data_IF_229126650579
#
_entry.id   IF_229126650579
#
_cell.length_a   1.000
_cell.length_b   1.000
_cell.length_c   1.000
_cell.angle_alpha   90.00
_cell.angle_beta   90.00
_cell.angle_gamma   90.00
#
_symmetry.space_group_name_H-M   'P 1'
#
loop_
_entity.id
_entity.type
_entity.pdbx_description
1 polymer ?
#
# COMPACT_ATOMS: atom_id res chain seq x y z
N UNK A 1 13.67 -4.27 6.00
CA UNK A 1 12.66 -3.65 6.18
C UNK A 1 12.60 -2.46 6.42
N UNK A 2 11.71 -1.47 5.97
CA UNK A 2 11.58 0.37 5.98
C UNK A 2 10.22 0.47 6.22
N UNK A 3 10.04 1.72 7.24
CA UNK A 3 8.56 1.79 7.60
C UNK A 3 8.28 2.68 6.73
N UNK A 4 6.70 2.43 6.72
CA UNK A 4 5.50 3.32 5.82
C UNK A 4 4.91 4.13 6.57
N UNK A 5 4.13 4.86 6.30
CA UNK A 5 3.48 6.04 6.76
C UNK A 5 2.28 5.80 6.44
N UNK A 6 0.81 5.52 6.80
CA UNK A 6 -0.05 5.45 6.49
C UNK A 6 -0.82 6.43 6.82
N UNK A 7 -1.64 6.91 5.30
CA UNK A 7 -2.48 7.94 5.85
C UNK A 7 -4.20 7.79 6.03
N UNK A 8 -4.73 6.76 5.39
CA UNK A 8 -5.84 5.85 5.28
C UNK A 8 -5.82 4.23 6.12
N UNK A 9 -6.74 3.66 5.99
CA UNK A 9 -6.85 2.13 6.00
C UNK A 9 -6.35 1.69 4.70
N UNK A 10 -6.24 0.41 4.92
CA UNK A 10 -6.04 -0.75 3.97
C UNK A 10 -7.15 -1.36 3.37
N UNK A 11 -6.81 -1.93 2.08
CA UNK A 11 -8.00 -2.28 1.53
C UNK A 11 -9.04 -2.95 2.44
N UNK A 12 -10.06 -3.28 2.32
CA UNK A 12 -11.75 -3.32 3.06
C UNK A 12 -11.30 -2.80 4.53
N UNK A 13 -10.87 -2.00 4.76
CA UNK A 13 -10.82 -1.40 6.08
C UNK A 13 -9.48 -1.54 7.32
N UNK A 14 -8.59 -2.63 6.67
CA UNK A 14 -7.65 -3.19 7.63
C UNK A 14 -6.88 -2.06 8.16
N UNK A 15 -6.95 -1.89 9.42
CA UNK A 15 -6.09 -0.92 10.06
C UNK A 15 -4.95 -1.55 10.82
N UNK A 16 -3.28 -0.93 10.29
CA UNK A 16 -2.02 -1.51 10.68
C UNK A 16 -1.51 -0.34 11.43
N UNK A 17 -0.27 -0.92 12.37
CA UNK A 17 0.44 -0.45 13.40
C UNK A 17 1.44 0.56 12.17
N UNK A 18 1.26 2.05 12.76
CA UNK A 18 1.82 3.29 11.98
C UNK A 18 2.78 3.86 12.81
N UNK A 19 4.07 3.78 12.44
CA UNK A 19 5.03 3.09 11.15
C UNK A 19 4.65 1.93 10.82
N UNK A 20 4.35 0.74 10.01
CA UNK A 20 4.59 -0.58 9.47
C UNK A 20 5.58 -0.67 9.02
N UNK A 21 6.32 -2.12 8.96
CA UNK A 21 7.51 -2.25 8.75
C UNK A 21 7.27 -3.01 7.37
N UNK A 22 7.88 -2.58 6.25
CA UNK A 22 7.92 -3.53 5.09
C UNK A 22 9.14 -3.64 4.12
N UNK A 23 9.18 -4.79 2.90
CA UNK A 23 10.08 -5.08 2.64
C UNK A 23 10.03 -4.17 0.98
N UNK A 24 10.71 -3.20 1.51
CA UNK A 24 11.22 -2.08 0.05
C UNK A 24 12.14 -1.88 0.38
N UNK A 25 12.74 -2.28 -1.18
CA UNK A 25 14.13 -2.36 -1.72
C UNK A 25 14.33 -2.59 -2.98
N UNK A 26 13.74 -1.49 -3.70
CA UNK A 26 14.42 -1.31 -4.94
C UNK A 26 14.31 0.27 -5.33
N UNK A 27 15.50 0.36 -6.55
CA UNK A 27 15.89 2.01 -6.17
C UNK A 27 14.79 2.94 -7.22
N UNK A 28 13.65 2.60 -7.84
CA UNK A 28 12.59 3.28 -8.66
C UNK A 28 11.66 3.81 -7.46
N UNK A 29 10.71 4.87 -7.82
CA UNK A 29 9.65 5.18 -7.03
C UNK A 29 8.97 6.08 -7.53
N UNK A 30 7.89 5.89 -7.56
CA UNK A 30 6.86 6.71 -7.98
C UNK A 30 6.92 8.01 -7.78
N UNK A 31 7.28 9.01 -8.79
CA UNK A 31 7.24 10.09 -9.02
C UNK A 31 5.59 11.27 -8.89
N UNK A 32 5.57 11.58 -7.51
CA UNK A 32 4.39 12.18 -6.84
C UNK A 32 3.94 13.44 -7.55
N UNK A 33 4.76 14.01 -8.66
CA UNK A 33 4.15 15.31 -9.22
C UNK A 33 4.04 14.82 -10.61
N UNK A 34 4.30 13.64 -11.09
CA UNK A 34 3.50 13.32 -12.40
C UNK A 34 2.13 12.28 -12.17
N UNK A 35 2.50 11.92 -11.10
CA UNK A 35 0.73 10.97 -11.20
C UNK A 35 -0.42 11.12 -11.58
N UNK A 36 -0.79 10.74 -12.04
CA UNK A 36 -2.39 10.81 -12.40
C UNK A 36 -3.19 11.13 -11.41
N UNK A 37 -4.09 12.33 -11.43
CA UNK A 37 -4.84 13.01 -10.43
C UNK A 37 -5.96 11.78 -9.82
N UNK A 38 -6.12 10.31 -11.11
CA UNK A 38 -7.20 9.39 -10.46
C UNK A 38 -6.79 8.92 -9.80
N UNK A 39 -5.67 8.81 -9.00
CA UNK A 39 -4.37 8.04 -7.82
C UNK A 39 -4.49 9.15 -6.56
N UNK A 40 -4.75 8.11 -5.47
CA UNK A 40 -4.42 8.90 -4.09
C UNK A 40 -3.37 8.30 -3.20
N UNK A 41 -2.27 8.91 -2.76
CA UNK A 41 -1.07 8.46 -2.18
C UNK A 41 -1.39 8.12 -0.71
N UNK A 42 -1.85 6.84 -0.34
CA UNK A 42 -2.31 6.15 0.85
C UNK A 42 -1.29 5.87 1.92
N UNK A 43 0.07 5.65 1.44
CA UNK A 43 1.66 5.41 2.37
C UNK A 43 2.78 6.47 1.83
N UNK A 44 3.50 6.85 2.37
CA UNK A 44 4.27 7.44 1.94
C UNK A 44 5.94 6.52 3.29
N UNK A 45 6.60 6.62 2.00
CA UNK A 45 8.02 6.19 2.79
C UNK A 45 8.89 6.88 4.23
N UNK A 46 10.35 6.61 4.53
CA UNK A 46 10.26 7.17 4.90
C UNK A 46 11.41 8.73 4.68
N UNK A 47 11.54 8.51 3.06
CA UNK A 47 11.67 9.73 2.42
C UNK A 47 10.80 10.87 1.60
N UNK A 48 9.54 10.24 1.96
CA UNK A 48 8.57 10.85 1.44
C UNK A 48 7.98 10.40 0.43
N UNK A 49 8.72 9.76 -0.16
CA UNK A 49 8.05 9.11 -1.24
C UNK A 49 7.08 7.61 -1.73
N UNK A 50 5.79 7.60 -2.27
CA UNK A 50 4.68 6.86 -2.56
C UNK A 50 4.83 5.29 -2.01
N UNK A 51 4.99 5.02 -0.86
CA UNK A 51 4.85 3.76 -0.51
C UNK A 51 3.38 2.49 -1.16
N UNK A 52 2.34 3.32 -0.81
CA UNK A 52 1.01 2.97 -1.74
C UNK A 52 0.57 3.64 -2.25
N UNK A 53 -1.04 3.17 -2.63
CA UNK A 53 -1.99 4.03 -3.56
C UNK A 53 -2.92 3.38 -3.73
N UNK A 54 -3.67 4.17 -4.01
CA UNK A 54 -5.53 3.65 -4.33
C UNK A 54 -6.20 4.69 -5.26
N UNK A 55 -6.41 3.98 -6.58
CA UNK A 55 -7.22 4.81 -7.37
C UNK A 55 -8.64 5.20 -7.00
N UNK A 56 -8.99 6.52 -7.37
CA UNK A 56 -10.35 7.07 -6.89
C UNK A 56 -11.53 6.53 -6.56
N UNK A 57 -11.55 5.66 -8.75
CA UNK A 57 -13.22 5.78 -8.36
C UNK A 57 -13.29 4.36 -8.58
N UNK A 58 -12.23 3.54 -8.82
CA UNK A 58 -11.51 2.15 -9.45
C UNK A 58 -11.40 1.29 -8.08
N UNK A 59 -11.78 -0.23 -7.94
CA UNK A 59 -11.09 -1.22 -6.99
C UNK A 59 -10.16 -1.29 -7.29
N UNK A 60 -8.85 -0.71 -7.57
CA UNK A 60 -7.38 -0.53 -7.58
C UNK A 60 -6.50 0.19 -6.27
N UNK A 61 -5.83 -1.09 -6.27
CA UNK A 61 -4.53 -0.29 -4.97
C UNK A 61 -3.61 -1.44 -5.62
N UNK A 62 -1.96 -0.23 -5.28
CA UNK A 62 -1.07 -0.62 -5.76
C UNK A 62 0.07 -0.37 -4.24
N UNK A 63 1.13 -1.15 -4.58
CA UNK A 63 2.28 -1.01 -3.26
C UNK A 63 3.40 -1.10 -3.86
N UNK A 64 4.22 -0.41 -3.31
CA UNK A 64 5.79 -0.09 -3.91
C UNK A 64 6.94 -1.15 -3.02
N UNK A 65 6.33 -2.02 -2.16
CA UNK A 65 6.97 -2.74 -0.93
C UNK A 65 6.45 -4.06 -1.24
N UNK A 66 7.26 -5.16 -1.13
CA UNK A 66 6.28 -6.77 -1.07
C UNK A 66 5.68 -7.18 0.20
N UNK A 67 4.61 -7.08 0.20
CA UNK A 67 3.61 -7.55 1.15
C UNK A 67 4.09 -9.24 1.30
N UNK A 68 4.43 -9.81 0.11
CA UNK A 68 4.57 -11.33 0.20
C UNK A 68 6.45 -11.83 1.09
N UNK A 69 7.12 -10.52 1.25
CA UNK A 69 8.08 -10.77 1.73
C UNK A 69 8.24 -10.77 3.67
N UNK A 70 9.22 -11.51 3.82
CA UNK A 70 9.29 -12.14 5.15
C UNK A 70 10.26 -10.85 6.13
N UNK A 71 10.63 -10.03 5.34
CA UNK A 71 10.74 -8.49 6.00
C UNK A 71 9.36 -7.60 5.64
N UNK A 72 8.02 -8.20 5.87
CA UNK A 72 6.68 -7.46 5.88
C UNK A 72 5.68 -8.17 6.72
N UNK A 73 6.06 -8.37 7.87
CA UNK A 73 5.36 -9.17 9.22
C UNK A 73 3.85 -8.94 9.35
N UNK A 74 3.11 -8.34 8.67
CA UNK A 74 2.04 -7.74 8.41
C UNK A 74 1.69 -7.72 7.16
N UNK A 75 2.27 -8.67 5.98
CA UNK A 75 2.31 -9.20 5.29
C UNK A 75 1.12 -9.87 4.57
N UNK A 76 0.75 -11.28 5.13
CA UNK A 76 -0.15 -11.93 5.23
C UNK A 76 -1.74 -11.66 5.24
N UNK A 77 -1.82 -10.92 6.48
CA UNK A 77 -2.71 -9.95 6.70
C UNK A 77 -3.24 -8.55 5.60
N UNK A 78 -1.98 -8.42 5.15
CA UNK A 78 -2.63 -7.32 4.16
C UNK A 78 -3.07 -7.98 2.67
N UNK A 79 -2.50 -9.34 2.80
CA UNK A 79 -2.88 -10.03 1.13
C UNK A 79 -3.73 -10.26 1.38
N UNK A 80 -4.64 -10.82 2.66
CA UNK A 80 -6.11 -11.86 3.39
C UNK A 80 -6.64 -10.27 2.77
N UNK A 81 -6.85 -9.25 3.49
CA UNK A 81 -7.81 -8.88 3.47
C UNK A 81 -8.13 -7.75 2.40
N UNK A 82 -7.08 -7.75 1.31
CA UNK A 82 -7.25 -7.51 0.10
C UNK A 82 -7.96 -8.51 -1.12
N UNK A 83 -7.89 -9.82 -0.26
CA UNK A 83 -8.42 -10.71 -1.28
C UNK A 83 -9.71 -11.01 -0.95
N UNK A 84 -10.37 -10.55 0.67
CA UNK A 84 -11.84 -10.53 0.99
C UNK A 84 -12.40 -8.98 0.45
N UNK A 85 -11.65 -7.78 0.35
CA UNK A 85 -12.39 -6.66 -0.21
C UNK A 85 -12.25 -7.71 -1.89
N UNK A 86 -11.72 -7.91 -2.53
CA UNK A 86 -11.63 -8.16 -4.29
C UNK A 86 -12.74 -9.20 -4.32
N UNK A 87 -13.22 -9.97 -3.32
CA UNK A 87 -13.75 -10.60 -3.14
C UNK A 87 -15.57 -9.74 -2.89
N UNK A 88 -15.58 -8.60 -2.71
CA UNK A 88 -16.74 -8.08 -2.11
C UNK A 88 -17.04 -6.96 -3.47
N UNK A 89 -16.09 -6.81 -4.26
CA UNK A 89 -16.72 -6.07 -5.64
C UNK A 89 -16.46 -6.26 -6.78
N UNK A 90 -16.29 -7.67 -7.01
CA UNK A 90 -16.67 -8.27 -8.10
C UNK A 90 -17.62 -9.30 -7.90
N UNK A 91 -18.85 -8.53 -7.74
CA UNK A 91 -19.96 -9.15 -8.00
C UNK A 91 -20.62 -9.12 -8.93
#
# INVERSE_FOLDING_TARGET
ARPITWTEAWAGGLALPNPTMVGLYHSWAVDSERLSPDWSVTATDFEGLPAAMRHRTAPVWAVQFHPESVLTPQGPELLKAWAEFSASVVR
#
